data_IF_417872968661
#
_entry.id   IF_417872968661
#
_cell.length_a   1.000
_cell.length_b   1.000
_cell.length_c   1.000
_cell.angle_alpha   90.00
_cell.angle_beta   90.00
_cell.angle_gamma   90.00
#
_symmetry.space_group_name_H-M   'P 1'
#
loop_
_entity.id
_entity.type
_entity.pdbx_description
1 polymer ?
#
# COMPACT_ATOMS: atom_id res chain seq x y z
N UNK A 1 6.17 10.10 26.25
CA UNK A 1 7.37 9.27 25.85
C UNK A 1 7.34 8.66 24.81
N UNK A 2 6.00 7.46 24.66
CA UNK A 2 5.80 6.71 24.12
C UNK A 2 5.02 7.06 22.51
N UNK A 3 4.45 7.99 22.80
CA UNK A 3 3.53 8.47 21.44
C UNK A 3 4.57 9.17 20.53
N UNK A 4 5.88 9.95 20.95
CA UNK A 4 6.56 9.99 20.06
C UNK A 4 7.71 9.12 19.52
N UNK A 5 7.58 8.30 19.95
CA UNK A 5 8.40 6.73 19.43
C UNK A 5 7.28 5.95 18.05
N UNK A 6 6.22 6.08 18.66
CA UNK A 6 5.20 5.60 17.43
C UNK A 6 5.31 6.35 16.32
N UNK A 7 4.96 7.72 16.44
CA UNK A 7 5.24 8.35 15.66
C UNK A 7 6.60 7.93 14.42
N UNK A 8 7.42 8.45 15.01
CA UNK A 8 9.04 8.07 14.77
C UNK A 8 8.56 6.94 13.36
N UNK A 9 8.34 5.23 14.49
CA UNK A 9 8.08 4.10 13.59
C UNK A 9 6.87 4.81 12.41
N UNK A 10 6.23 5.58 12.57
CA UNK A 10 5.11 5.38 11.60
C UNK A 10 5.41 6.14 10.54
N UNK A 11 6.93 7.16 10.66
CA UNK A 11 7.22 7.80 9.92
C UNK A 11 8.02 7.15 9.19
N UNK A 12 8.95 6.19 9.65
CA UNK A 12 9.62 5.17 8.73
C UNK A 12 9.39 4.43 8.39
N UNK A 13 8.04 3.89 8.63
CA UNK A 13 7.14 2.67 7.90
C UNK A 13 6.76 3.26 6.17
N UNK A 14 6.17 4.87 6.59
CA UNK A 14 5.67 5.47 5.53
C UNK A 14 6.72 5.56 4.33
N UNK A 15 8.29 6.03 4.74
CA UNK A 15 9.00 6.01 3.70
C UNK A 15 9.68 4.95 3.12
N UNK A 16 10.09 3.68 4.22
CA UNK A 16 9.75 2.56 3.77
C UNK A 16 8.73 2.09 2.36
N UNK A 17 7.57 2.14 2.85
CA UNK A 17 6.63 2.29 1.77
C UNK A 17 6.76 2.59 0.43
N UNK A 18 6.87 4.51 0.63
CA UNK A 18 7.29 4.82 -0.76
C UNK A 18 8.68 4.46 -1.67
N UNK A 19 9.23 3.65 -0.47
CA UNK A 19 11.17 3.74 -1.40
C UNK A 19 10.63 2.37 -2.19
N UNK A 20 10.00 1.41 -1.44
CA UNK A 20 9.44 0.22 -2.12
C UNK A 20 8.63 0.35 -3.85
N UNK A 21 7.41 1.33 -3.41
CA UNK A 21 7.12 1.77 -5.02
C UNK A 21 7.76 2.49 -5.73
N UNK A 22 8.86 3.10 -5.20
CA UNK A 22 9.97 3.79 -6.31
C UNK A 22 10.56 2.35 -6.54
N UNK A 23 11.04 1.12 -6.05
CA UNK A 23 11.79 0.60 -6.75
C UNK A 23 11.18 -0.48 -7.72
N UNK A 24 9.57 -1.18 -7.10
CA UNK A 24 8.86 -1.42 -8.34
C UNK A 24 8.48 -0.80 -9.15
N UNK A 25 8.60 0.36 -9.14
CA UNK A 25 8.59 1.62 -10.89
C UNK A 25 9.45 1.39 -11.63
N UNK A 26 10.97 1.43 -11.20
CA UNK A 26 12.14 1.24 -11.35
C UNK A 26 12.65 -0.28 -12.35
N UNK A 27 12.16 -1.20 -11.36
CA UNK A 27 13.07 -2.54 -11.93
C UNK A 27 11.45 -2.63 -12.70
N UNK A 28 9.78 -2.47 -12.66
CA UNK A 28 8.81 -2.63 -13.78
C UNK A 28 9.65 -2.19 -14.99
N UNK A 29 9.80 -0.91 -14.89
CA UNK A 29 10.44 -0.25 -16.22
C UNK A 29 11.74 -0.64 -17.32
N UNK A 30 12.18 -1.46 -15.90
CA UNK A 30 13.73 -1.66 -16.82
C UNK A 30 13.48 -3.28 -17.42
N UNK A 31 12.26 -4.00 -16.79
CA UNK A 31 12.22 -5.61 -17.08
C UNK A 31 11.02 -5.72 -17.96
N UNK A 32 10.49 -4.68 -18.03
CA UNK A 32 9.65 -4.56 -19.68
C UNK A 32 9.68 -4.09 -20.84
N UNK A 33 11.42 -3.76 -21.12
CA UNK A 33 12.34 -4.09 -22.11
C UNK A 33 12.43 -5.37 -22.27
N UNK A 34 12.17 -6.33 -21.70
CA UNK A 34 12.91 -7.35 -22.00
C UNK A 34 12.06 -9.12 -21.91
N UNK A 35 10.60 -8.30 -21.34
CA UNK A 35 9.85 -9.58 -20.81
C UNK A 35 8.28 -9.06 -20.87
N UNK A 36 7.83 -9.92 -20.60
CA UNK A 36 6.08 -9.65 -20.88
C UNK A 36 5.57 -8.55 -19.71
N UNK A 37 4.26 -7.71 -19.68
CA UNK A 37 4.06 -6.86 -18.65
C UNK A 37 3.98 -7.42 -17.68
N UNK A 38 2.93 -8.28 -17.89
CA UNK A 38 2.85 -9.32 -16.55
C UNK A 38 3.73 -10.14 -15.72
N UNK A 39 4.69 -10.51 -16.44
CA UNK A 39 6.00 -10.90 -16.31
C UNK A 39 7.06 -9.80 -15.36
N UNK A 40 6.76 -8.95 -15.93
CA UNK A 40 7.58 -7.79 -15.43
C UNK A 40 7.41 -7.07 -14.11
N UNK A 41 5.65 -6.93 -14.44
CA UNK A 41 5.04 -6.31 -12.89
C UNK A 41 4.98 -7.69 -11.87
N UNK A 42 4.80 -8.67 -11.81
CA UNK A 42 4.78 -9.78 -11.32
C UNK A 42 6.78 -9.41 -10.31
N UNK A 43 7.46 -9.74 -10.94
CA UNK A 43 8.78 -9.56 -10.51
C UNK A 43 8.74 -8.12 -9.84
N UNK A 44 8.78 -7.00 -10.81
CA UNK A 44 9.23 -5.59 -9.76
C UNK A 44 8.25 -5.62 -8.31
N UNK A 45 7.19 -6.21 -8.29
CA UNK A 45 5.86 -6.25 -7.34
C UNK A 45 6.86 -6.87 -6.39
N UNK A 46 7.49 -8.30 -6.44
CA UNK A 46 8.11 -8.92 -5.80
C UNK A 46 9.59 -8.54 -4.65
N UNK A 47 10.17 -7.10 -5.91
CA UNK A 47 11.56 -6.64 -5.90
C UNK A 47 10.98 -5.79 -4.37
N UNK A 48 9.65 -4.84 -4.83
CA UNK A 48 9.44 -3.84 -4.42
C UNK A 48 8.68 -4.61 -2.78
N UNK A 49 8.22 -5.69 -2.68
CA UNK A 49 7.80 -6.71 -1.48
C UNK A 49 9.36 -6.41 -0.61
N UNK A 50 10.42 -7.06 -0.86
CA UNK A 50 11.35 -7.39 -0.71
C UNK A 50 12.37 -6.19 0.02
N UNK A 51 12.00 -4.82 -0.69
CA UNK A 51 12.86 -4.22 0.00
C UNK A 51 11.83 -3.33 1.05
N UNK A 52 10.62 -3.28 0.74
CA UNK A 52 10.01 -3.26 1.72
C UNK A 52 10.15 -3.94 3.49
N UNK A 53 10.14 -5.30 3.14
CA UNK A 53 10.54 -5.97 4.54
C UNK A 53 11.60 -5.94 4.88
N UNK A 54 12.62 -5.94 4.03
CA UNK A 54 14.41 -5.16 4.73
C UNK A 54 14.05 -4.24 5.41
N UNK A 55 13.81 -3.32 4.52
CA UNK A 55 13.77 -1.95 5.30
C UNK A 55 13.23 -2.34 6.48
N UNK A 56 11.76 -2.36 6.54
CA UNK A 56 11.03 -2.23 8.35
C UNK A 56 11.82 -2.85 8.94
N UNK A 57 12.15 -4.31 8.90
CA UNK A 57 13.14 -4.97 9.71
C UNK A 57 13.90 -4.31 9.97
N UNK A 58 14.90 -3.71 9.47
CA UNK A 58 16.05 -3.22 9.98
C UNK A 58 15.96 -1.74 10.45
N UNK A 59 15.39 -1.21 9.46
CA UNK A 59 15.39 0.30 10.10
C UNK A 59 14.14 0.55 11.07
N UNK A 60 12.83 0.02 10.52
CA UNK A 60 11.70 0.58 11.32
C UNK A 60 11.54 -0.12 12.69
N UNK A 61 11.99 -1.57 12.54
CA UNK A 61 12.22 -1.96 13.65
C UNK A 61 13.28 -2.64 14.42
N UNK A 62 14.28 -2.80 13.96
CA UNK A 62 15.84 -2.85 14.29
C UNK A 62 15.64 -4.25 14.69
N UNK A 63 15.17 -5.02 14.29
CA UNK A 63 15.36 -6.12 14.08
C UNK A 63 16.43 -7.16 13.72
N UNK A 64 17.44 -7.86 14.22
CA UNK A 64 18.50 -8.41 13.61
C UNK A 64 18.64 -10.23 13.38
N UNK A 65 17.62 -11.01 13.89
CA UNK A 65 17.23 -11.66 13.87
C UNK A 65 17.45 -13.18 12.22
N UNK A 66 17.73 -13.97 12.53
CA UNK A 66 17.87 -14.64 11.02
C UNK A 66 16.83 -15.58 10.61
N UNK A 67 15.52 -14.98 11.54
CA UNK A 67 14.29 -15.95 11.44
C UNK A 67 13.69 -15.86 9.75
N UNK A 68 14.28 -16.90 8.66
CA UNK A 68 13.43 -17.09 7.31
C UNK A 68 12.15 -17.08 7.41
N UNK A 69 11.43 -17.81 8.64
CA UNK A 69 9.93 -17.39 9.06
C UNK A 69 8.91 -16.00 9.24
N UNK A 70 9.83 -15.26 9.01
CA UNK A 70 9.27 -13.39 9.65
C UNK A 70 8.91 -13.23 8.01
N UNK A 71 9.35 -13.89 6.97
CA UNK A 71 9.27 -12.98 5.47
C UNK A 71 7.80 -13.81 5.05
N UNK A 72 7.84 -15.07 5.68
CA UNK A 72 6.23 -15.55 5.41
C UNK A 72 5.58 -15.15 6.13
N UNK A 73 5.27 -15.32 7.33
CA UNK A 73 4.77 -14.37 8.36
C UNK A 73 3.89 -12.83 7.85
N UNK A 74 5.73 -11.56 6.86
CA UNK A 74 5.19 -10.82 6.44
C UNK A 74 4.29 -10.85 5.26
N UNK A 75 3.98 -11.84 4.64
CA UNK A 75 3.40 -12.57 3.33
C UNK A 75 2.25 -12.37 3.71
N UNK A 76 1.73 -13.20 4.36
CA UNK A 76 1.03 -13.49 5.27
C UNK A 76 -0.06 -12.40 5.94
N UNK A 77 0.68 -11.84 6.80
CA UNK A 77 0.13 -9.95 7.04
C UNK A 77 -0.32 -9.62 5.96
N UNK A 78 -0.06 -9.06 4.66
CA UNK A 78 0.08 -7.85 3.53
C UNK A 78 -1.16 -8.74 2.78
N UNK A 79 -0.95 -9.97 2.78
CA UNK A 79 -2.14 -10.75 2.53
C UNK A 79 -3.58 -10.43 3.09
N UNK A 80 -3.32 -10.46 4.57
CA UNK A 80 -4.67 -10.45 5.22
C UNK A 80 -5.38 -9.15 4.96
N UNK A 81 -4.03 -8.01 4.42
CA UNK A 81 -4.10 -6.69 4.92
C UNK A 81 -4.99 -5.92 3.28
N UNK A 82 -4.65 -7.41 2.69
CA UNK A 82 -5.32 -7.20 0.88
C UNK A 82 -6.56 -7.80 1.05
N UNK A 83 -6.99 -8.76 1.88
CA UNK A 83 -8.71 -9.01 2.13
C UNK A 83 -9.52 -7.99 2.52
N UNK A 84 -8.72 -7.21 3.71
CA UNK A 84 -9.33 -5.89 4.38
C UNK A 84 -9.16 -4.68 3.53
N UNK A 85 -8.63 -4.57 2.61
CA UNK A 85 -8.50 -3.68 1.55
C UNK A 85 -9.80 -3.78 0.79
N UNK A 86 -9.67 -4.99 0.16
CA UNK A 86 -10.59 -5.11 -0.89
C UNK A 86 -11.88 -5.16 -0.53
N UNK A 87 -12.30 -5.88 1.14
CA UNK A 87 -13.54 -5.90 1.16
C UNK A 87 -14.16 -4.77 2.20
N UNK A 88 -13.27 -3.57 2.49
CA UNK A 88 -13.39 -2.06 2.97
C UNK A 88 -14.04 -1.48 1.79
N UNK A 89 -13.27 -1.63 1.28
CA UNK A 89 -13.80 -1.05 -0.10
C UNK A 89 -14.74 -1.53 -0.85
N UNK A 90 -15.29 -2.31 -0.71
CA UNK A 90 -16.50 -2.68 -1.47
C UNK A 90 -17.80 -2.63 -0.32
N UNK A 91 -17.69 -2.79 0.84
CA UNK A 91 -18.49 -2.01 1.91
C UNK A 91 -18.82 -0.90 1.94
N UNK A 92 -17.92 -0.12 1.21
CA UNK A 92 -18.01 1.61 1.57
C UNK A 92 -18.24 1.57 -0.05
N UNK A 93 -17.96 0.92 -0.86
CA UNK A 93 -19.03 1.53 -2.25
C UNK A 93 -20.55 0.72 -2.51
N UNK A 94 -20.74 0.26 -1.57
CA UNK A 94 -22.25 -0.35 -1.16
C UNK A 94 -23.00 0.61 -0.53
N UNK A 95 -22.55 1.16 0.83
CA UNK A 95 -23.00 2.16 2.03
C UNK A 95 -23.18 3.42 0.71
N UNK A 96 -22.56 3.73 0.07
CA UNK A 96 -22.00 5.13 -0.30
C UNK A 96 -23.13 5.65 -1.93
N UNK A 97 -23.77 6.62 -1.88
CA UNK A 97 -24.00 6.91 -2.80
C UNK A 97 -23.44 7.12 -4.32
N UNK A 98 -23.66 6.57 -5.31
CA UNK A 98 -22.99 6.63 -6.07
C UNK A 98 -22.67 8.51 -7.10
N UNK A 99 -21.65 9.54 -6.19
CA UNK A 99 -21.78 10.70 -6.34
C UNK A 99 -20.52 10.66 -7.52
N UNK A 100 -21.41 11.54 -8.89
CA UNK A 100 -20.04 11.69 -9.89
C UNK A 100 -19.92 12.77 -9.76
N UNK A 101 -18.55 13.22 -9.85
CA UNK A 101 -18.18 14.59 -10.17
C UNK A 101 -18.02 14.63 -11.95
N UNK A 102 -18.74 15.11 -12.52
CA UNK A 102 -18.23 15.77 -13.87
C UNK A 102 -17.85 16.99 -14.51
N UNK A 103 -16.74 16.91 -15.44
CA UNK A 103 -15.92 17.97 -15.83
C UNK A 103 -16.63 18.00 -17.40
N UNK A 104 -17.45 18.84 -17.88
CA UNK A 104 -17.50 19.34 -19.04
C UNK A 104 -16.94 20.31 -19.89
N UNK A 105 -16.46 19.91 -20.85
CA UNK A 105 -16.03 21.33 -21.81
C UNK A 105 -16.56 21.61 -23.05
N UNK A 106 -17.41 22.60 -22.94
CA UNK A 106 -18.46 23.06 -24.06
C UNK A 106 -18.38 23.99 -24.93
N UNK A 107 -18.20 23.85 -26.18
CA UNK A 107 -18.14 25.29 -26.89
C UNK A 107 -18.96 25.84 -26.60
N UNK A 108 -18.75 27.63 -27.52
CA UNK A 108 -19.93 28.55 -27.34
C UNK A 108 -20.89 28.12 -28.33
N UNK A 109 -20.84 27.12 -28.81
CA UNK A 109 -22.08 26.57 -29.51
C UNK A 109 -22.95 25.33 -28.74
N UNK A 110 -22.31 25.64 -27.38
CA UNK A 110 -23.20 24.55 -26.49
C UNK A 110 -22.90 22.97 -27.01
N UNK A 111 -22.13 23.01 -27.87
CA UNK A 111 -21.83 21.17 -27.85
C UNK A 111 -20.82 20.81 -27.01
N UNK A 112 -21.18 20.05 -26.44
CA UNK A 112 -19.82 19.35 -25.18
C UNK A 112 -19.00 18.44 -26.32
N UNK A 113 -17.85 18.93 -26.14
CA UNK A 113 -16.92 18.53 -26.36
C UNK A 113 -16.07 16.97 -25.93
N UNK A 114 -15.88 17.17 -24.60
CA UNK A 114 -15.66 15.93 -23.92
C UNK A 114 -15.61 16.39 -22.51
N UNK A 115 -16.63 15.11 -21.98
CA UNK A 115 -16.67 15.18 -20.36
C UNK A 115 -16.30 13.77 -19.81
N UNK A 116 -15.20 14.02 -18.86
CA UNK A 116 -14.78 13.09 -17.91
C UNK A 116 -15.54 13.15 -16.55
N UNK A 117 -15.71 11.61 -16.40
CA UNK A 117 -16.45 11.69 -14.99
C UNK A 117 -15.95 10.88 -13.96
N UNK A 118 -15.26 11.62 -12.74
CA UNK A 118 -14.60 10.93 -11.75
C UNK A 118 -15.97 10.37 -10.61
N UNK A 119 -15.61 9.19 -10.37
CA UNK A 119 -16.68 8.83 -9.38
C UNK A 119 -15.73 9.43 -7.48
N UNK A 120 -16.58 9.88 -6.97
CA UNK A 120 -15.86 10.87 -5.65
C UNK A 120 -16.27 9.42 -4.63
N UNK A 121 -17.26 8.54 -4.96
CA UNK A 121 -17.44 7.19 -4.01
C UNK A 121 -16.56 6.64 -4.47
N UNK A 122 -15.86 6.09 -5.29
CA UNK A 122 -14.37 5.62 -5.35
C UNK A 122 -13.51 6.08 -5.00
N UNK A 123 -12.89 7.05 -4.92
CA UNK A 123 -11.78 7.70 -4.19
C UNK A 123 -11.79 7.74 -2.83
N UNK A 124 -13.41 7.95 -2.33
CA UNK A 124 -13.35 8.06 -0.55
C UNK A 124 -13.32 6.59 0.02
N UNK A 125 -13.85 5.46 -1.03
CA UNK A 125 -13.81 4.07 -0.48
C UNK A 125 -12.24 3.50 -1.18
N UNK A 126 -11.48 4.14 -1.90
CA UNK A 126 -10.00 3.93 -2.02
C UNK A 126 -9.53 4.24 -0.96
N UNK A 127 -9.27 5.40 -0.26
CA UNK A 127 -8.53 6.23 0.37
C UNK A 127 -8.51 5.28 1.96
N UNK A 128 -10.25 5.05 2.41
CA UNK A 128 -10.47 4.79 3.67
C UNK A 128 -10.16 3.44 3.38
N UNK A 129 -10.15 2.47 2.45
CA UNK A 129 -9.81 1.30 2.53
C UNK A 129 -8.28 0.80 2.56
N UNK A 130 -7.22 1.76 2.10
CA UNK A 130 -6.10 2.02 2.35
C UNK A 130 -5.52 2.47 3.05
N UNK A 131 -6.37 3.16 4.07
CA UNK A 131 -5.50 3.63 5.27
C UNK A 131 -6.38 2.76 6.49
N UNK A 132 -7.12 2.03 6.42
CA UNK A 132 -7.51 0.70 7.38
C UNK A 132 -6.57 -0.55 6.98
N UNK A 133 -5.95 -0.79 6.07
CA UNK A 133 -5.40 -1.69 5.18
C UNK A 133 -3.76 -1.46 6.33
N UNK A 134 -3.14 -0.29 5.81
CA UNK A 134 -2.10 0.48 6.20
C UNK A 134 -2.00 0.32 7.83
N UNK A 135 -2.97 0.81 8.52
CA UNK A 135 -2.96 1.10 9.82
C UNK A 135 -2.98 -0.51 10.49
N UNK A 136 -3.71 -1.75 9.90
CA UNK A 136 -3.76 -2.79 9.94
C UNK A 136 -2.00 -3.71 9.97
N UNK A 137 -1.47 -3.21 8.61
CA UNK A 137 -0.13 -4.07 8.41
C UNK A 137 1.02 -3.57 9.34
N UNK A 138 0.45 -1.92 9.87
CA UNK A 138 1.75 -0.56 10.65
C UNK A 138 1.30 -1.94 12.14
N UNK A 139 0.17 -2.07 12.64
CA UNK A 139 -0.15 -2.54 14.37
C UNK A 139 0.28 -4.22 13.82
N UNK A 140 0.15 -4.61 12.68
CA UNK A 140 0.58 -6.30 12.54
C UNK A 140 1.86 -6.23 12.60
N UNK A 141 3.07 -5.49 12.12
CA UNK A 141 4.36 -5.67 12.23
C UNK A 141 4.58 -5.15 13.48
N UNK A 142 4.20 -4.42 14.26
CA UNK A 142 4.57 -3.73 15.77
C UNK A 142 4.82 -4.62 16.55
N UNK A 143 3.31 -5.36 16.72
CA UNK A 143 2.76 -6.43 17.75
C UNK A 143 2.81 -7.26 17.61
N UNK A 144 2.83 -7.96 16.33
CA UNK A 144 2.94 -9.46 16.20
C UNK A 144 4.34 -9.77 15.34
N UNK A 145 4.54 -9.38 14.55
CA UNK A 145 5.71 -9.61 13.90
C UNK A 145 6.94 -9.73 13.95
N UNK A 146 7.30 -8.15 14.79
CA UNK A 146 8.56 -7.60 14.91
C UNK A 146 8.44 -7.15 16.72
N UNK A 147 7.88 -8.28 17.33
CA UNK A 147 7.72 -8.05 18.84
C UNK A 147 9.47 -7.91 19.46
N UNK A 148 9.61 -7.14 20.24
CA UNK A 148 11.09 -7.00 20.63
C UNK A 148 11.09 -8.22 22.05
N UNK A 149 12.96 -8.59 21.67
CA UNK A 149 12.81 -9.55 22.64
C UNK A 149 12.78 -9.09 24.01
N UNK A 150 11.77 -9.72 24.90
CA UNK A 150 12.10 -9.86 26.49
C UNK A 150 13.91 -9.77 26.31
N UNK A 151 14.86 -9.26 26.51
CA UNK A 151 15.94 -9.35 27.97
C UNK A 151 15.52 -9.96 28.74
N UNK A 152 15.68 -11.25 29.22
CA UNK A 152 15.36 -11.56 30.19
C UNK A 152 16.63 -11.95 30.76
#
# INVERSE_FOLDING_TARGET
MAIYQASKQLTKFIISGILAVGVDFVVYFILSQYMGANESKALSFCSGMLVTYNLNKYWTWRQTDKNNKRLSLFALLYFIALIINVSTNSALLNSIPNYLFRISIESEMREVLKSYAIGIDKLIAFTIATAVSATATFIGQKYWLFKPKKLI
#
